data_IF_203034618577
#
_entry.id   IF_203034618577
#
_cell.length_a   1.000
_cell.length_b   1.000
_cell.length_c   1.000
_cell.angle_alpha   90.00
_cell.angle_beta   90.00
_cell.angle_gamma   90.00
#
_symmetry.space_group_name_H-M   'P 1'
#
loop_
_entity.id
_entity.type
_entity.pdbx_description
1 polymer ?
#
# COMPACT_ATOMS: atom_id res chain seq x y z
N UNK A 1 -7.79 -11.96 -12.95
CA UNK A 1 -8.02 -11.18 -14.20
C UNK A 1 -9.30 -11.92 -15.30
N UNK A 2 -9.60 -10.07 -15.97
CA UNK A 2 -10.25 -10.55 -16.71
C UNK A 2 -10.45 -9.05 -18.30
N UNK A 3 -10.97 -10.16 -19.38
CA UNK A 3 -10.89 -9.51 -20.53
C UNK A 3 -11.71 -8.23 -20.50
N UNK A 4 -11.06 -7.13 -20.45
CA UNK A 4 -11.67 -5.65 -20.84
C UNK A 4 -13.17 -5.68 -21.52
N UNK A 5 -13.01 -6.25 -22.63
CA UNK A 5 -13.95 -6.01 -24.12
C UNK A 5 -15.08 -7.20 -23.60
N UNK A 6 -14.78 -8.20 -23.34
CA UNK A 6 -15.98 -9.15 -23.25
C UNK A 6 -16.07 -9.93 -21.72
N UNK A 7 -15.77 -9.25 -20.44
CA UNK A 7 -15.59 -9.70 -19.37
C UNK A 7 -15.70 -10.80 -18.63
N UNK A 8 -14.77 -11.59 -19.78
CA UNK A 8 -14.44 -13.23 -19.68
C UNK A 8 -13.19 -13.10 -18.73
N UNK A 9 -12.81 -14.27 -17.82
CA UNK A 9 -11.91 -14.24 -17.09
C UNK A 9 -11.13 -14.83 -18.18
N UNK A 10 -9.94 -14.52 -18.09
CA UNK A 10 -8.55 -14.83 -18.37
C UNK A 10 -7.39 -15.56 -17.85
N UNK A 11 -7.48 -15.43 -16.47
CA UNK A 11 -7.08 -16.34 -15.58
C UNK A 11 -7.52 -16.29 -13.93
N UNK A 12 -7.44 -17.14 -12.99
CA UNK A 12 -7.86 -16.57 -11.62
C UNK A 12 -6.33 -17.73 -10.50
N UNK A 13 -6.27 -17.14 -9.66
CA UNK A 13 -5.61 -17.55 -8.66
C UNK A 13 -6.29 -17.48 -7.95
N UNK A 14 -6.05 -18.34 -6.67
CA UNK A 14 -6.45 -18.73 -5.04
C UNK A 14 -4.94 -19.27 -4.15
N UNK A 15 -5.02 -18.40 -3.08
CA UNK A 15 -3.66 -18.42 -2.36
C UNK A 15 -4.55 -19.30 -1.01
N UNK A 16 -3.72 -20.24 -0.26
CA UNK A 16 -4.00 -20.46 1.07
C UNK A 16 -3.54 -20.01 2.09
N UNK A 17 -4.08 -19.11 2.68
CA UNK A 17 -3.82 -17.87 3.71
C UNK A 17 -4.56 -18.15 5.19
N UNK A 18 -4.29 -19.78 5.49
CA UNK A 18 -4.44 -20.06 7.00
C UNK A 18 -5.42 -18.91 7.73
N UNK A 19 -6.04 -19.10 8.73
CA UNK A 19 -7.08 -18.65 9.43
C UNK A 19 -6.84 -17.09 9.24
N UNK A 20 -7.98 -16.43 8.63
CA UNK A 20 -8.23 -14.93 8.81
C UNK A 20 -8.65 -14.48 9.89
N UNK A 21 -7.63 -13.35 9.95
CA UNK A 21 -8.29 -12.30 11.15
C UNK A 21 -9.60 -11.95 10.92
N UNK A 22 -10.28 -11.53 12.35
CA UNK A 22 -11.53 -11.08 11.81
C UNK A 22 -11.65 -9.49 11.54
N UNK A 23 -12.33 -9.38 11.01
CA UNK A 23 -12.65 -8.18 10.51
C UNK A 23 -14.64 -7.35 10.57
N UNK A 24 -14.50 -6.30 10.61
CA UNK A 24 -15.61 -5.46 10.93
C UNK A 24 -16.51 -4.78 9.77
N UNK A 25 -17.30 -5.61 9.51
CA UNK A 25 -18.64 -5.24 8.21
C UNK A 25 -18.38 -3.69 8.11
N UNK A 26 -18.49 -3.12 7.24
CA UNK A 26 -18.64 -3.90 5.76
C UNK A 26 -17.69 -4.26 4.78
N UNK A 27 -16.03 -4.27 5.60
CA UNK A 27 -14.67 -4.27 5.29
C UNK A 27 -15.00 -6.01 4.53
N UNK A 28 -14.05 -6.18 3.53
CA UNK A 28 -12.96 -7.60 3.81
C UNK A 28 -11.78 -7.65 3.44
N UNK A 29 -11.33 -9.19 3.45
CA UNK A 29 -9.52 -9.18 3.53
C UNK A 29 -9.27 -9.02 2.31
N UNK A 30 -9.79 -8.33 1.04
CA UNK A 30 -9.31 -8.20 -0.20
C UNK A 30 -10.06 -6.37 -0.78
N UNK A 31 -9.90 -5.77 0.68
CA UNK A 31 -9.64 -3.98 0.15
C UNK A 31 -9.20 -3.27 -0.71
N UNK A 32 -7.50 -4.30 -0.32
CA UNK A 32 -6.56 -2.88 -1.12
C UNK A 32 -6.60 -3.14 -2.36
N UNK A 33 -6.50 -2.30 -3.12
CA UNK A 33 -6.48 -1.97 -4.82
C UNK A 33 -5.11 -2.66 -5.33
N UNK A 34 -5.46 -3.84 -6.54
CA UNK A 34 -4.26 -3.79 -6.99
C UNK A 34 -3.22 -2.81 -8.02
N UNK A 35 -2.11 -2.66 -7.67
CA UNK A 35 -1.22 -1.76 -8.66
C UNK A 35 -0.22 -2.95 -9.55
N UNK A 36 -0.14 -2.23 -10.58
CA UNK A 36 0.06 -2.70 -11.91
C UNK A 36 0.85 -1.84 -13.18
N UNK A 37 2.37 -2.28 -13.53
CA UNK A 37 3.10 -2.16 -14.38
C UNK A 37 2.85 -2.51 -15.81
N UNK A 38 2.10 -2.89 -16.24
CA UNK A 38 1.24 -4.18 -17.63
C UNK A 38 2.35 -5.22 -17.73
N UNK A 39 3.14 -5.63 -17.27
CA UNK A 39 3.85 -7.16 -16.98
C UNK A 39 3.33 -7.86 -15.73
N UNK A 40 3.26 -7.07 -14.77
CA UNK A 40 3.05 -7.43 -13.36
C UNK A 40 1.61 -6.97 -12.62
N UNK A 41 1.07 -7.79 -11.30
CA UNK A 41 0.45 -7.48 -11.22
C UNK A 41 0.41 -7.44 -9.50
N UNK A 42 0.69 -6.57 -8.33
CA UNK A 42 0.92 -6.46 -7.33
C UNK A 42 -0.04 -6.12 -6.29
N UNK A 43 -0.69 -7.36 -5.45
CA UNK A 43 -1.90 -7.83 -4.69
C UNK A 43 -1.16 -7.07 -3.01
N UNK A 44 -1.68 -7.53 -2.57
CA UNK A 44 -1.82 -6.95 -1.00
C UNK A 44 -2.61 -7.89 -0.40
N UNK A 45 -2.37 -8.59 0.62
CA UNK A 45 -3.46 -9.31 1.61
C UNK A 45 -2.56 -9.35 2.93
N UNK A 46 -3.36 -8.75 3.91
CA UNK A 46 -3.03 -8.42 5.56
C UNK A 46 -2.35 -10.24 5.64
N UNK A 47 -2.99 -11.42 5.31
CA UNK A 47 -2.18 -12.42 6.00
C UNK A 47 -0.85 -12.64 4.80
N UNK A 48 -1.00 -12.61 3.74
CA UNK A 48 0.04 -13.06 3.01
C UNK A 48 1.14 -12.34 2.60
N UNK A 49 1.25 -10.63 2.89
CA UNK A 49 1.68 -9.74 2.64
C UNK A 49 1.85 -9.02 0.87
N UNK A 50 2.27 -8.88 0.03
CA UNK A 50 2.48 -8.15 -1.08
C UNK A 50 2.94 -9.58 -1.93
N UNK A 51 2.11 -9.75 -2.83
CA UNK A 51 2.22 -11.13 -3.88
C UNK A 51 2.81 -10.47 -5.28
N UNK A 52 3.42 -10.57 -6.05
CA UNK A 52 3.80 -10.29 -7.81
C UNK A 52 3.32 -11.21 -8.18
N UNK A 53 2.40 -10.93 -9.43
CA UNK A 53 1.91 -11.78 -10.46
C UNK A 53 2.00 -11.93 -12.05
N UNK A 54 2.42 -12.64 -12.62
CA UNK A 54 2.44 -12.25 -14.25
C UNK A 54 1.29 -11.86 -14.54
N UNK A 55 0.75 -10.78 -15.43
CA UNK A 55 -0.24 -10.28 -15.88
C UNK A 55 -0.58 -11.33 -17.07
N UNK A 56 0.18 -12.12 -17.33
CA UNK A 56 -0.46 -12.51 -18.63
C UNK A 56 -0.96 -14.01 -18.62
N UNK A 57 -0.44 -14.79 -17.21
CA UNK A 57 -0.87 -16.40 -16.90
C UNK A 57 -1.26 -15.97 -15.24
N UNK A 58 -1.35 -14.63 -14.67
CA UNK A 58 -1.29 -15.16 -13.42
C UNK A 58 -0.01 -15.58 -12.60
N UNK A 59 0.95 -16.20 -13.15
CA UNK A 59 2.09 -17.14 -12.57
C UNK A 59 2.33 -16.19 -11.14
N UNK A 60 2.47 -16.75 -10.22
CA UNK A 60 3.24 -15.83 -8.95
C UNK A 60 5.08 -16.02 -9.45
N UNK A 61 5.08 -14.60 -9.15
CA UNK A 61 7.32 -14.10 -9.25
C UNK A 61 7.49 -14.07 -8.16
N UNK A 62 7.34 -12.98 -7.14
CA UNK A 62 7.24 -13.60 -6.38
C UNK A 62 6.56 -12.82 -4.71
N UNK A 63 6.67 -12.90 -3.44
CA UNK A 63 5.84 -12.82 -2.40
C UNK A 63 7.02 -12.24 -1.02
N UNK A 64 6.70 -11.17 -0.58
CA UNK A 64 7.32 -10.58 0.35
C UNK A 64 5.78 -10.33 2.03
N UNK A 65 6.16 -11.29 2.76
CA UNK A 65 5.57 -11.03 3.84
C UNK A 65 6.13 -9.94 4.68
N UNK A 66 4.91 -9.06 5.06
CA UNK A 66 4.41 -8.13 6.15
C UNK A 66 4.78 -8.07 7.39
N UNK A 67 4.72 -9.53 7.73
CA UNK A 67 3.61 -9.42 8.78
C UNK A 67 2.10 -9.17 9.15
N UNK A 68 1.57 -9.92 9.86
CA UNK A 68 0.10 -9.32 10.26
C UNK A 68 -0.29 -8.19 11.00
N UNK A 69 -0.63 -6.84 10.58
CA UNK A 69 -0.98 -6.08 11.02
C UNK A 69 -2.40 -6.39 12.05
N UNK A 70 -1.61 -5.28 13.12
CA UNK A 70 -2.98 -5.38 14.34
C UNK A 70 -3.55 -4.17 14.36
N UNK A 71 -4.94 -4.32 14.01
CA UNK A 71 -6.50 -3.14 14.55
C UNK A 71 -6.78 -3.77 15.31
N UNK A 72 -6.82 -2.68 16.15
CA UNK A 72 -7.80 -3.15 17.72
C UNK A 72 -9.17 -3.22 18.06
N UNK A 73 -10.22 -2.24 16.51
CA UNK A 73 -11.14 -2.31 16.73
C UNK A 73 -11.51 -3.45 15.79
N UNK A 74 -10.47 -4.40 15.20
CA UNK A 74 -11.21 -5.29 13.62
C UNK A 74 -11.09 -4.96 12.51
N UNK A 75 -11.01 -3.43 12.39
CA UNK A 75 -11.54 -2.93 10.86
C UNK A 75 -10.77 -3.43 9.88
N UNK A 76 -9.41 -4.12 9.93
CA UNK A 76 -8.49 -4.94 9.02
C UNK A 76 -7.74 -3.98 7.99
N UNK A 77 -7.13 -4.20 7.04
CA UNK A 77 -6.51 -3.15 6.26
C UNK A 77 -7.35 -2.71 5.29
N UNK A 78 -6.52 -1.43 4.70
CA UNK A 78 -7.21 -1.21 3.45
C UNK A 78 -6.21 -0.07 2.67
N UNK A 79 -5.34 -0.01 2.94
CA UNK A 79 -3.68 0.81 2.42
C UNK A 79 -3.68 -0.63 0.91
N UNK A 80 -3.32 0.39 0.02
CA UNK A 80 -3.14 -0.04 -1.39
C UNK A 80 -1.68 0.07 -1.41
N UNK A 81 -0.84 -1.01 -2.50
CA UNK A 81 0.41 -0.31 -2.96
C UNK A 81 0.53 0.62 -3.70
N UNK A 82 1.53 1.07 -4.21
CA UNK A 82 1.91 2.44 -4.93
C UNK A 82 3.19 1.81 -5.83
N UNK A 83 3.04 2.38 -7.36
CA UNK A 83 3.95 2.23 -8.48
C UNK A 83 4.63 3.24 -8.55
N UNK A 84 5.72 3.68 -8.19
CA UNK A 84 7.07 4.30 -9.05
C UNK A 84 8.13 4.25 -9.65
N UNK A 85 8.22 4.02 -10.74
CA UNK A 85 9.48 3.76 -11.41
C UNK A 85 9.66 2.25 -11.31
N UNK A 86 10.52 1.97 -10.89
CA UNK A 86 11.47 0.02 -10.51
C UNK A 86 10.96 -0.11 -8.58
N UNK A 87 10.27 0.66 -7.85
CA UNK A 87 9.81 0.66 -7.07
C UNK A 87 8.01 0.92 -6.23
N UNK A 88 8.03 -0.01 -5.59
CA UNK A 88 6.82 -0.47 -4.76
C UNK A 88 6.32 0.24 -3.29
N UNK A 89 5.61 0.90 -3.24
CA UNK A 89 5.54 1.25 -1.89
C UNK A 89 4.16 1.23 -1.37
N UNK A 90 4.66 1.02 -0.30
CA UNK A 90 3.50 0.39 0.81
C UNK A 90 3.37 0.80 2.03
N UNK A 91 2.36 1.37 2.81
CA UNK A 91 2.28 2.03 4.22
C UNK A 91 1.30 1.08 4.79
N UNK A 92 1.82 0.44 6.31
CA UNK A 92 1.15 -0.10 7.06
C UNK A 92 1.07 0.46 8.49
N UNK A 93 -0.12 0.92 8.77
CA UNK A 93 -0.24 2.04 9.94
C UNK A 93 -1.07 1.03 10.52
N UNK A 94 -0.73 0.56 11.49
CA UNK A 94 -1.55 -0.26 12.35
C UNK A 94 -1.29 -0.21 13.83
N UNK A 95 -2.18 -0.52 15.09
CA UNK A 95 -1.48 -0.02 16.10
C UNK A 95 -0.76 -0.67 17.02
N UNK A 96 0.38 -0.86 16.57
CA UNK A 96 1.31 -1.83 16.97
C UNK A 96 2.93 -1.06 16.55
N UNK A 97 2.74 -1.14 15.01
CA UNK A 97 4.06 -1.45 14.67
C UNK A 97 3.98 -0.56 13.02
N UNK A 98 3.51 0.63 12.99
CA UNK A 98 3.13 1.71 11.98
C UNK A 98 4.64 1.18 10.99
N UNK A 99 4.73 1.45 9.66
CA UNK A 99 5.51 1.67 9.08
C UNK A 99 5.14 2.27 7.47
N UNK A 100 6.31 2.47 6.87
CA UNK A 100 5.97 2.86 5.30
C UNK A 100 7.48 1.78 4.87
N UNK A 101 7.28 1.07 3.54
CA UNK A 101 8.21 0.29 2.98
C UNK A 101 8.41 0.64 1.67
N UNK A 102 9.60 0.27 0.79
CA UNK A 102 9.83 0.45 -0.46
C UNK A 102 10.32 -0.95 -1.04
N UNK A 103 9.65 -1.65 -1.95
CA UNK A 103 10.29 -3.19 -2.75
C UNK A 103 10.71 -2.94 -4.05
N UNK A 104 12.08 -3.23 -4.18
CA UNK A 104 12.20 -3.63 -5.41
C UNK A 104 10.98 -4.33 -6.39
N UNK A 105 10.85 -3.79 -7.46
CA UNK A 105 9.64 -4.63 -8.20
C UNK A 105 9.74 -5.90 -8.86
N UNK A 106 11.33 -6.10 -9.12
CA UNK A 106 11.48 -7.28 -9.75
C UNK A 106 11.31 -8.77 -9.14
N UNK A 107 12.00 -8.54 -7.80
CA UNK A 107 12.18 -9.97 -6.85
C UNK A 107 11.13 -9.07 -5.75
N UNK A 108 10.67 -7.84 -5.00
CA UNK A 108 10.34 -7.76 -3.81
C UNK A 108 11.22 -7.78 -2.92
N UNK A 109 12.39 -7.67 -2.90
CA UNK A 109 13.44 -7.35 -1.89
C UNK A 109 12.98 -5.99 -1.45
N UNK A 110 13.22 -5.20 0.27
CA UNK A 110 13.63 -4.29 0.56
C UNK A 110 14.07 -3.61 0.30
N UNK A 111 14.19 -2.65 -0.01
CA UNK A 111 15.01 -1.17 -0.58
C UNK A 111 15.63 -0.52 0.89
N UNK A 112 14.40 -0.27 1.45
CA UNK A 112 14.59 0.41 2.53
C UNK A 112 12.96 0.25 3.66
N UNK A 113 13.03 0.66 4.77
CA UNK A 113 12.10 0.62 5.68
C UNK A 113 11.95 1.40 6.72
N UNK A 114 10.89 2.68 6.48
CA UNK A 114 11.32 3.92 7.87
C UNK A 114 10.06 3.26 8.71
N UNK A 115 10.47 3.09 9.94
CA UNK A 115 9.30 3.08 11.01
C UNK A 115 8.28 4.79 11.33
N UNK A 116 7.52 4.32 11.71
CA UNK A 116 6.13 5.46 12.01
C UNK A 116 5.69 5.50 13.37
N UNK A 117 6.39 5.50 14.45
CA UNK A 117 6.23 5.09 15.40
C UNK A 117 4.85 5.92 15.98
N UNK A 118 4.77 7.50 15.65
CA UNK A 118 3.77 8.28 16.21
C UNK A 118 2.15 8.13 14.98
N UNK A 119 2.60 7.23 14.22
CA UNK A 119 1.11 6.79 13.72
C UNK A 119 0.67 5.45 14.91
N UNK A 120 -0.64 5.25 14.09
CA UNK A 120 -1.90 4.66 14.74
C UNK A 120 -2.48 3.56 13.69
N UNK A 121 -3.44 2.95 13.48
CA UNK A 121 -4.37 2.33 12.39
C UNK A 121 -4.33 3.58 11.36
N UNK A 122 -4.38 3.07 10.32
CA UNK A 122 -4.40 4.22 9.31
C UNK A 122 -4.91 3.39 7.77
N UNK A 123 -5.27 4.47 7.17
CA UNK A 123 -6.19 3.44 5.48
C UNK A 123 -5.65 3.84 4.40
N UNK A 124 -5.16 4.96 4.76
CA UNK A 124 -4.80 5.86 3.32
C UNK A 124 -3.60 5.09 2.83
N UNK A 125 -3.48 5.36 0.98
CA UNK A 125 -2.82 5.01 0.25
C UNK A 125 -1.98 5.91 -0.09
N UNK A 126 -0.53 5.82 -0.04
CA UNK A 126 0.02 6.92 -0.44
C UNK A 126 0.00 7.45 -1.96
N UNK A 127 0.68 8.71 -2.21
CA UNK A 127 1.03 9.30 -3.29
C UNK A 127 1.91 9.63 -3.32
N UNK A 128 2.64 10.05 -4.78
CA UNK A 128 3.38 10.37 -5.21
C UNK A 128 2.91 12.07 -5.99
N UNK A 129 4.03 13.14 -5.27
CA UNK A 129 3.86 14.01 -5.36
C UNK A 129 5.07 14.92 -6.31
N UNK A 130 4.64 15.72 -7.17
CA UNK A 130 6.04 16.16 -8.18
C UNK A 130 6.21 17.67 -8.03
N UNK A 131 6.15 18.49 -7.40
CA UNK A 131 6.24 19.78 -6.77
C UNK A 131 7.52 20.47 -6.98
N UNK A 132 7.84 21.80 -7.36
CA UNK A 132 9.12 22.60 -7.46
C UNK A 132 10.58 21.79 -7.94
N UNK A 133 10.04 20.56 -8.83
CA UNK A 133 11.09 19.84 -9.64
C UNK A 133 11.69 18.64 -8.62
N UNK A 134 11.13 18.16 -7.16
CA UNK A 134 11.05 17.38 -6.31
C UNK A 134 9.80 16.65 -6.32
N UNK A 135 10.30 15.21 -5.81
CA UNK A 135 9.33 13.84 -6.27
C UNK A 135 9.09 13.63 -4.59
N UNK A 136 8.30 13.73 -3.70
CA UNK A 136 7.68 13.14 -2.81
C UNK A 136 6.95 12.20 -2.52
N UNK A 137 7.35 11.05 -2.01
CA UNK A 137 5.95 10.36 -1.30
C UNK A 137 5.07 10.80 0.19
N UNK A 138 4.18 10.89 -0.33
CA UNK A 138 2.96 11.47 0.48
C UNK A 138 2.16 10.01 1.15
N UNK A 139 1.76 10.59 2.65
CA UNK A 139 1.68 9.53 3.15
C UNK A 139 0.48 10.19 4.11
N UNK A 140 -0.71 10.31 4.40
CA UNK A 140 -1.73 10.74 5.25
C UNK A 140 -1.75 9.97 6.69
N UNK A 141 -1.66 9.87 8.16
CA UNK A 141 -2.39 9.28 8.98
C UNK A 141 -1.92 10.17 10.27
N UNK A 142 -2.89 9.67 11.22
CA UNK A 142 -2.85 9.97 12.72
C UNK A 142 -3.17 11.74 13.08
N UNK A 143 -3.77 12.05 12.08
CA UNK A 143 -3.82 13.57 12.20
C UNK A 143 -2.74 14.27 11.68
N UNK A 144 -1.88 13.66 10.89
CA UNK A 144 -0.52 14.40 9.81
C UNK A 144 -0.53 13.52 8.19
N UNK A 145 0.07 15.07 7.73
CA UNK A 145 0.42 14.62 6.54
C UNK A 145 1.93 14.51 6.24
N UNK A 146 2.69 13.00 5.36
CA UNK A 146 3.81 13.52 5.68
C UNK A 146 4.57 13.46 4.52
N UNK A 147 5.23 13.82 3.79
CA UNK A 147 6.70 13.44 2.77
C UNK A 147 7.89 13.21 3.19
N UNK A 148 8.06 11.70 2.61
CA UNK A 148 8.87 11.43 2.52
C UNK A 148 9.98 11.17 0.81
N UNK A 149 11.21 11.00 0.86
CA UNK A 149 12.26 10.34 -0.09
C UNK A 149 11.85 9.91 -0.21
N UNK A 150 11.44 9.21 -1.60
CA UNK A 150 10.96 7.95 -2.38
C UNK A 150 12.38 7.29 -2.14
N UNK A 151 13.40 7.63 -2.49
CA UNK A 151 14.43 6.68 -2.59
C UNK A 151 15.19 5.92 -1.21
N UNK A 152 15.30 7.02 -0.30
CA UNK A 152 15.62 6.69 0.95
C UNK A 152 14.79 6.44 2.16
N UNK A 153 13.65 6.73 1.81
CA UNK A 153 12.49 6.78 3.03
C UNK A 153 12.17 7.67 3.90
N UNK A 154 13.68 8.31 4.22
CA UNK A 154 13.78 9.87 4.64
C UNK A 154 12.26 10.56 4.94
N UNK A 155 11.66 10.66 5.94
CA UNK A 155 10.89 11.86 6.36
C UNK A 155 11.90 13.15 5.92
N UNK A 156 11.13 13.99 5.20
CA UNK A 156 11.56 15.67 4.21
C UNK A 156 10.36 16.39 5.11
N UNK A 157 9.24 16.00 5.05
CA UNK A 157 8.45 17.34 6.28
C UNK A 157 7.15 16.97 6.93
N UNK A 158 6.57 17.21 7.55
CA UNK A 158 5.34 17.04 8.08
C UNK A 158 4.16 18.31 8.52
N UNK A 159 3.35 18.26 8.23
CA UNK A 159 2.26 18.91 8.30
C UNK A 159 1.10 18.41 9.20
N UNK A 160 0.79 19.29 10.17
CA UNK A 160 -0.49 18.82 11.22
C UNK A 160 -1.51 19.22 11.31
N UNK A 161 -2.47 18.57 10.11
CA UNK A 161 -3.73 19.64 10.11
C UNK A 161 -4.58 18.80 9.75
N UNK A 162 -4.77 17.32 10.10
CA UNK A 162 -5.45 16.00 9.91
C UNK A 162 -6.42 15.96 11.31
N UNK A 163 -7.39 14.94 10.92
CA UNK A 163 -7.94 14.30 12.25
C UNK A 163 -6.95 13.26 12.30
N UNK A 164 -7.50 12.65 13.60
CA UNK A 164 -6.80 11.27 14.26
C UNK A 164 -6.88 10.54 13.69
N UNK A 165 -8.42 9.75 13.27
CA UNK A 165 -8.13 8.56 12.42
C UNK A 165 -8.65 9.11 10.77
N UNK A 166 -7.45 8.93 9.46
CA UNK A 166 -7.53 8.57 8.13
C UNK A 166 -8.03 7.96 7.81
N UNK A 167 -9.00 7.96 7.06
CA UNK A 167 -9.34 7.04 6.47
C UNK A 167 -9.68 6.90 4.53
N UNK A 168 -9.58 8.73 4.18
CA UNK A 168 -9.26 8.97 2.89
C UNK A 168 -7.28 8.96 2.25
N UNK A 169 -7.28 8.59 1.54
CA UNK A 169 -5.95 8.71 0.52
C UNK A 169 -5.82 10.24 0.04
N UNK A 170 -4.32 10.74 0.13
CA UNK A 170 -4.34 11.98 -0.59
C UNK A 170 -4.56 12.04 -2.12
N UNK A 171 -4.86 13.04 -2.59
CA UNK A 171 -5.10 13.15 -4.04
C UNK A 171 -4.07 14.53 -4.22
N UNK A 172 -3.45 14.34 -5.27
CA UNK A 172 -2.57 15.20 -6.39
C UNK A 172 -2.89 15.55 -7.64
N UNK A 173 -3.14 17.27 -7.63
CA UNK A 173 -3.15 17.85 -8.55
C UNK A 173 -2.51 19.36 -9.17
N UNK A 174 -1.87 19.56 -10.02
CA UNK A 174 -1.11 20.75 -10.09
C UNK A 174 -0.53 21.02 -9.14
N UNK A 175 0.63 20.34 -8.65
CA UNK A 175 1.33 20.36 -7.39
C UNK A 175 1.07 20.88 -6.30
N UNK A 176 -0.51 20.52 -6.28
CA UNK A 176 -1.13 20.90 -4.49
C UNK A 176 -1.79 19.39 -4.27
N UNK A 177 -1.86 18.81 -3.28
CA UNK A 177 -2.23 17.63 -2.20
C UNK A 177 -3.21 18.01 -1.44
N UNK A 178 -4.39 17.16 -1.50
CA UNK A 178 -5.59 17.63 -1.36
C UNK A 178 -6.41 16.30 -0.46
#
# INVERSE_FOLDING_TARGET
>A
STNPATGKPLWKREFETGTLPRITPPNSHASSTPASDGKRVFVYFSTLGIVALDVADGKELWRRSLGKPAYLMDWGAAASPVLHGDSLYFCQDDDLASYLISLDTANGEVRWRTPRPDMLAGYATPVMCTAGGRTDLVVAGSGKLKGYDPKTGKELWTCNTLLRTIMTSPVVKDDIIY
#
